data_IF_619680255824
#
_entry.id   IF_619680255824
#
_cell.length_a   1.000
_cell.length_b   1.000
_cell.length_c   1.000
_cell.angle_alpha   90.00
_cell.angle_beta   90.00
_cell.angle_gamma   90.00
#
_symmetry.space_group_name_H-M   'P 1'
#
loop_
_entity.id
_entity.type
_entity.pdbx_description
1 polymer ?
#
# COMPACT_ATOMS: atom_id res chain seq x y z
N UNK A 1 -25.49 -3.34 -3.62
CA UNK A 1 -24.83 -4.13 -2.29
C UNK A 1 -23.87 -3.01 -2.14
N UNK A 2 -24.19 -3.25 -0.77
CA UNK A 2 -22.96 -1.91 0.21
C UNK A 2 -22.00 -2.21 0.79
N UNK A 3 -20.54 -2.24 0.00
CA UNK A 3 -19.57 -2.57 0.74
C UNK A 3 -19.13 -2.09 1.75
N UNK A 4 -20.12 -1.22 2.66
CA UNK A 4 -19.24 -0.51 3.84
C UNK A 4 -20.38 -0.82 4.72
N UNK A 5 -20.91 -2.55 4.69
CA UNK A 5 -21.57 -3.13 5.80
C UNK A 5 -20.69 -4.56 6.40
N UNK A 6 -19.42 -4.70 5.65
CA UNK A 6 -18.27 -5.92 6.21
C UNK A 6 -16.51 -4.86 6.32
N UNK A 7 -16.37 -5.70 7.28
CA UNK A 7 -14.90 -4.95 7.71
C UNK A 7 -13.92 -5.05 6.57
N UNK A 8 -13.40 -4.06 6.08
CA UNK A 8 -12.48 -3.80 4.81
C UNK A 8 -11.72 -4.07 5.28
N UNK A 9 -10.01 -4.74 5.12
CA UNK A 9 -9.05 -5.06 4.99
C UNK A 9 -8.50 -4.32 3.89
N UNK A 10 -7.03 -3.25 4.08
CA UNK A 10 -6.68 -2.96 3.23
C UNK A 10 -4.76 -3.04 3.35
N UNK A 11 -4.24 -3.88 2.49
CA UNK A 11 -3.20 -3.99 2.62
C UNK A 11 -2.30 -3.38 1.81
N UNK A 12 -1.64 -2.06 2.88
CA UNK A 12 -0.50 -1.10 2.96
C UNK A 12 0.44 -2.15 1.53
N UNK A 13 1.15 -1.35 0.50
CA UNK A 13 1.84 -1.78 -0.77
C UNK A 13 2.77 -0.55 -0.72
N UNK A 14 4.29 -1.32 -1.40
CA UNK A 14 5.45 -0.40 -1.73
C UNK A 14 5.66 -0.42 -2.59
N UNK A 15 5.98 -1.61 -3.13
CA UNK A 15 6.35 -1.99 -4.85
C UNK A 15 5.59 -3.27 -5.39
N UNK A 16 6.00 -3.32 -6.44
CA UNK A 16 5.21 -4.33 -7.29
C UNK A 16 5.27 -5.70 -6.59
N UNK A 17 6.41 -5.98 -5.89
CA UNK A 17 6.03 -7.59 -5.11
C UNK A 17 5.32 -7.44 -4.23
N UNK A 18 5.39 -6.47 -3.12
CA UNK A 18 4.15 -6.47 -1.96
C UNK A 18 3.04 -6.52 -2.64
N UNK A 19 2.48 -5.21 -3.28
CA UNK A 19 1.42 -5.95 -4.02
C UNK A 19 0.83 -7.40 -4.80
N UNK A 20 2.05 -8.19 -5.52
CA UNK A 20 1.63 -9.43 -5.91
C UNK A 20 1.58 -9.95 -5.15
N UNK A 21 2.47 -10.34 -3.81
CA UNK A 21 1.87 -10.69 -1.90
C UNK A 21 0.43 -10.71 -2.03
N UNK A 22 0.13 -9.62 -1.56
CA UNK A 22 -1.42 -9.26 -1.17
C UNK A 22 -2.22 -9.65 -1.81
N UNK A 23 -2.35 -10.18 -3.37
CA UNK A 23 -2.95 -10.50 -4.04
C UNK A 23 -3.22 -12.03 -4.18
N UNK A 24 -1.85 -12.55 -4.06
CA UNK A 24 -1.85 -13.84 -3.53
C UNK A 24 -2.39 -14.30 -2.50
N UNK A 25 -2.43 -13.45 -1.11
CA UNK A 25 -3.34 -13.83 -0.15
C UNK A 25 -4.58 -13.03 -0.16
N UNK A 26 -5.05 -13.18 -0.99
CA UNK A 26 -6.49 -12.81 -1.61
C UNK A 26 -7.24 -11.34 -0.88
N UNK A 27 -6.25 -10.54 -0.54
CA UNK A 27 -6.98 -9.07 -0.33
C UNK A 27 -7.59 -8.21 -1.80
N UNK A 28 -8.86 -7.56 -1.05
CA UNK A 28 -9.91 -7.79 -1.89
C UNK A 28 -9.48 -6.32 -2.25
N UNK A 29 -9.17 -5.30 -1.40
CA UNK A 29 -8.28 -4.15 -2.20
C UNK A 29 -6.66 -4.09 -1.66
N UNK A 30 -5.77 -3.13 -2.31
CA UNK A 30 -4.54 -2.87 -1.57
C UNK A 30 -4.45 -0.92 -1.50
N UNK A 31 -3.78 -0.26 -0.84
CA UNK A 31 -3.77 0.84 -1.28
C UNK A 31 -2.10 1.05 -1.13
N UNK A 32 -1.25 2.05 -1.48
CA UNK A 32 0.30 2.64 -0.95
C UNK A 32 0.19 3.29 0.43
N UNK A 33 1.48 3.19 0.97
CA UNK A 33 2.05 3.52 2.48
C UNK A 33 2.72 4.54 1.61
N UNK A 34 3.02 5.91 1.91
CA UNK A 34 3.70 6.74 1.39
C UNK A 34 5.39 7.03 2.61
N UNK A 35 4.67 6.44 3.84
CA UNK A 35 6.26 6.03 4.64
C UNK A 35 6.57 4.93 4.30
N UNK A 36 5.98 3.65 3.91
CA UNK A 36 6.59 2.46 3.04
C UNK A 36 7.16 2.49 1.73
N UNK A 37 7.11 3.55 1.08
CA UNK A 37 7.60 3.70 -0.11
C UNK A 37 8.90 4.13 0.18
N UNK A 38 8.11 5.97 0.68
CA UNK A 38 9.78 6.23 1.17
C UNK A 38 10.90 5.60 1.86
N UNK A 39 10.28 4.47 2.77
CA UNK A 39 11.82 3.90 4.18
C UNK A 39 12.26 2.68 2.53
N UNK A 40 11.17 2.28 1.26
CA UNK A 40 12.13 1.60 0.52
C UNK A 40 13.06 1.80 -0.10
N UNK A 41 13.07 3.41 -0.82
CA UNK A 41 14.18 3.96 -1.66
C UNK A 41 14.82 4.85 -1.01
N UNK A 42 15.12 4.84 0.41
CA UNK A 42 16.05 5.67 1.61
C UNK A 42 15.93 6.91 1.87
N UNK A 43 14.02 6.95 1.88
CA UNK A 43 14.11 8.71 2.55
C UNK A 43 13.16 8.25 3.44
N UNK A 44 13.38 9.30 4.66
CA UNK A 44 12.69 9.72 5.51
C UNK A 44 10.99 10.00 5.53
N UNK A 45 10.40 9.31 6.08
CA UNK A 45 8.51 10.28 5.80
C UNK A 45 8.47 11.26 6.09
N UNK A 46 7.32 12.34 5.49
CA UNK A 46 7.20 13.50 5.28
C UNK A 46 7.36 14.38 4.17
N UNK A 47 6.84 13.61 2.64
CA UNK A 47 6.72 14.42 1.67
C UNK A 47 8.32 14.89 0.91
N UNK A 48 9.14 14.53 1.33
CA UNK A 48 10.61 14.57 0.47
C UNK A 48 10.74 13.94 -0.15
N UNK A 49 10.24 12.88 -1.03
CA UNK A 49 10.47 12.37 -2.32
C UNK A 49 9.73 12.93 -3.38
N UNK A 50 10.90 13.38 -4.26
CA UNK A 50 10.89 13.89 -5.39
C UNK A 50 9.09 13.55 -6.57
N UNK A 51 8.37 14.04 -6.98
CA UNK A 51 7.05 13.77 -7.99
C UNK A 51 7.72 13.76 -9.21
N UNK A 52 8.92 14.09 -9.49
CA UNK A 52 9.30 14.24 -10.82
C UNK A 52 10.10 13.42 -11.75
#
# INVERSE_FOLDING_TARGET
>A
MSIFNEFLVLGNVWDVQSALSCRKLGFGVIGTSSAAVAASLGFEDGEDMPFS
#
